data_IF_707267678222
#
_entry.id   IF_707267678222
#
_cell.length_a   1.000
_cell.length_b   1.000
_cell.length_c   1.000
_cell.angle_alpha   90.00
_cell.angle_beta   90.00
_cell.angle_gamma   90.00
#
_symmetry.space_group_name_H-M   'P 1'
#
loop_
_entity.id
_entity.type
_entity.pdbx_description
1 polymer ?
#
# COMPACT_ATOMS: atom_id res chain seq x y z
N UNK A 1 -6.80 17.59 -8.47
CA UNK A 1 -6.87 16.53 -8.09
C UNK A 1 -7.27 15.21 -7.91
N UNK A 2 -7.66 14.15 -8.73
CA UNK A 2 -8.11 12.77 -7.84
C UNK A 2 -7.06 12.56 -6.96
N UNK A 3 -7.08 11.87 -6.13
CA UNK A 3 -6.56 11.02 -5.25
C UNK A 3 -6.99 9.96 -4.71
N UNK A 4 -6.19 8.64 -5.11
CA UNK A 4 -6.95 7.68 -5.06
C UNK A 4 -6.30 6.74 -3.30
N UNK A 5 -6.75 6.57 -2.41
CA UNK A 5 -5.96 6.42 -1.17
C UNK A 5 -6.22 5.05 -1.06
N UNK A 6 -5.30 4.46 -0.08
CA UNK A 6 -5.11 3.10 0.30
C UNK A 6 -4.34 2.81 1.19
N UNK A 7 -3.74 1.08 1.72
CA UNK A 7 -2.88 1.30 2.34
C UNK A 7 -1.92 0.10 1.58
N UNK A 8 -0.99 0.16 2.35
CA UNK A 8 0.22 -0.69 1.95
C UNK A 8 -0.20 -2.28 2.31
N UNK A 9 -1.17 -2.73 1.93
CA UNK A 9 -1.69 -4.23 2.42
C UNK A 9 -2.59 -4.22 3.23
N UNK A 10 -3.31 -5.08 3.92
CA UNK A 10 -4.21 -5.07 4.60
C UNK A 10 -4.30 -6.36 5.26
N UNK A 11 -3.28 -7.24 5.50
CA UNK A 11 -3.29 -8.49 6.78
C UNK A 11 -2.75 -8.03 7.82
N UNK A 12 -3.13 -7.08 8.05
CA UNK A 12 -2.44 -6.91 9.76
C UNK A 12 -3.30 -7.02 10.94
N UNK A 13 -2.65 -8.05 11.83
CA UNK A 13 -3.32 -8.37 12.94
C UNK A 13 -3.75 -7.72 14.12
N UNK A 14 -2.67 -6.54 13.96
CA UNK A 14 -2.86 -5.51 15.11
C UNK A 14 -3.98 -4.57 14.92
N UNK A 15 -4.04 -4.47 13.04
CA UNK A 15 -5.81 -3.85 13.05
C UNK A 15 -6.87 -4.69 13.65
N UNK A 16 -6.92 -5.85 14.45
CA UNK A 16 -7.94 -6.20 15.13
C UNK A 16 -8.28 -5.29 16.39
N UNK A 17 -9.61 -5.03 15.95
CA UNK A 17 -10.45 -4.15 17.23
C UNK A 17 -9.81 -2.69 17.64
N UNK A 18 -9.08 -2.36 15.93
CA UNK A 18 -8.88 -1.28 15.40
C UNK A 18 -9.65 -0.99 14.04
N UNK A 19 -8.90 -1.23 12.88
CA UNK A 19 -9.53 -1.10 11.58
C UNK A 19 -10.69 -2.12 11.52
N UNK A 20 -10.57 -3.57 12.00
CA UNK A 20 -11.09 -4.65 12.01
C UNK A 20 -11.88 -4.81 13.28
N UNK A 21 -13.41 -5.26 12.90
CA UNK A 21 -14.15 -5.69 14.36
C UNK A 21 -13.47 -6.52 14.92
N UNK A 22 -13.64 -6.47 15.97
CA UNK A 22 -12.61 -7.46 17.18
C UNK A 22 -13.20 -9.01 16.70
N UNK A 23 -14.60 -9.56 16.50
CA UNK A 23 -14.77 -10.48 16.02
C UNK A 23 -14.91 -11.26 14.32
N UNK A 24 -14.24 -10.07 14.01
CA UNK A 24 -14.15 -10.16 12.34
C UNK A 24 -13.31 -12.11 11.98
N UNK A 25 -13.60 -12.60 11.29
CA UNK A 25 -12.82 -13.56 10.76
C UNK A 25 -11.46 -13.15 10.10
N UNK A 26 -10.21 -13.01 9.93
CA UNK A 26 -9.12 -12.72 9.30
C UNK A 26 -9.66 -12.90 7.32
N UNK A 27 -10.06 -14.40 6.87
CA UNK A 27 -10.55 -14.44 5.90
C UNK A 27 -11.54 -13.48 5.36
N UNK A 28 -12.70 -12.38 5.77
CA UNK A 28 -13.38 -11.45 5.63
C UNK A 28 -12.53 -10.20 5.79
N UNK A 29 -11.35 -10.06 6.14
CA UNK A 29 -10.45 -8.73 6.13
C UNK A 29 -10.11 -7.93 4.76
N UNK A 30 -10.35 -8.66 3.61
CA UNK A 30 -10.27 -8.23 2.25
C UNK A 30 -11.56 -7.41 2.03
N UNK A 31 -12.66 -8.22 2.23
CA UNK A 31 -13.95 -7.67 1.95
C UNK A 31 -14.25 -6.39 2.70
N UNK A 32 -13.98 -6.51 4.36
CA UNK A 32 -13.83 -5.23 5.14
C UNK A 32 -12.96 -3.96 4.77
N UNK A 33 -11.96 -4.30 4.41
CA UNK A 33 -10.57 -3.62 3.74
C UNK A 33 -11.50 -2.73 1.87
N UNK A 34 -11.92 -3.42 1.32
CA UNK A 34 -12.39 -2.88 0.08
C UNK A 34 -13.97 -2.01 0.18
N UNK A 35 -14.42 -2.48 1.28
CA UNK A 35 -15.95 -1.90 1.65
C UNK A 35 -15.26 -0.47 2.07
N UNK A 36 -14.30 -0.17 2.94
CA UNK A 36 -14.06 0.65 3.18
C UNK A 36 -12.97 1.95 2.29
N UNK A 37 -12.40 1.14 1.96
CA UNK A 37 -11.21 1.74 0.75
C UNK A 37 -11.32 1.25 -0.38
N UNK A 38 -11.17 2.20 -1.86
CA UNK A 38 -11.23 1.93 -2.88
C UNK A 38 -9.88 0.98 -3.90
N UNK A 39 -8.88 0.99 -3.16
CA UNK A 39 -7.68 0.85 -3.48
C UNK A 39 -6.67 -0.24 -2.22
N UNK A 40 -5.73 -0.75 -2.52
CA UNK A 40 -5.11 -1.58 -1.85
C UNK A 40 -3.87 -1.48 -2.90
N UNK A 41 -1.78 -1.28 -2.02
CA UNK A 41 -0.97 -1.92 -2.78
C UNK A 41 -0.62 -3.13 -1.99
N UNK A 42 -0.70 -4.09 -2.78
CA UNK A 42 -0.43 -5.40 -2.64
C UNK A 42 1.09 -5.30 -2.52
N UNK A 43 1.62 -5.83 -1.81
CA UNK A 43 2.72 -6.64 -1.04
C UNK A 43 3.63 -7.65 -1.05
N UNK A 44 2.13 -8.68 -1.30
CA UNK A 44 2.36 -10.18 -1.04
C UNK A 44 2.98 -10.68 -2.37
N UNK A 45 2.97 -10.20 -3.95
CA UNK A 45 3.99 -10.64 -4.66
C UNK A 45 5.43 -10.36 -4.62
N UNK A 46 5.89 -9.39 -3.79
CA UNK A 46 6.86 -9.44 -3.37
C UNK A 46 7.96 -10.01 -2.48
N UNK A 47 6.84 -10.84 -1.65
CA UNK A 47 7.21 -12.36 -1.03
C UNK A 47 7.38 -13.43 -1.82
N UNK A 48 6.38 -13.56 -2.54
CA UNK A 48 5.87 -15.03 -3.01
C UNK A 48 5.02 -14.55 -3.80
N UNK A 49 5.13 -14.36 -5.29
CA UNK A 49 4.12 -14.48 -6.25
C UNK A 49 3.24 -14.70 -6.06
N UNK A 50 1.45 -14.67 -6.02
CA UNK A 50 0.92 -15.66 -6.56
C UNK A 50 0.41 -15.97 -7.49
N UNK A 51 -0.08 -17.03 -7.43
CA UNK A 51 -0.91 -17.76 -8.67
C UNK A 51 -1.97 -16.69 -9.09
N UNK A 52 -2.22 -17.07 -10.72
CA UNK A 52 -2.95 -15.91 -11.25
C UNK A 52 -4.39 -16.23 -10.62
N UNK A 53 -4.95 -17.52 -10.63
CA UNK A 53 -6.38 -17.67 -9.81
C UNK A 53 -6.80 -16.67 -8.07
N UNK A 54 -5.28 -16.38 -7.77
CA UNK A 54 -5.46 -16.08 -6.59
C UNK A 54 -6.46 -14.55 -6.56
N UNK A 55 -5.22 -13.82 -7.69
CA UNK A 55 -5.62 -12.46 -7.90
C UNK A 55 -7.30 -12.41 -8.78
N UNK A 56 -7.70 -13.67 -9.42
CA UNK A 56 -8.87 -13.75 -9.94
C UNK A 56 -10.00 -13.30 -8.34
N UNK A 57 -9.84 -14.74 -7.48
CA UNK A 57 -10.33 -14.55 -6.06
C UNK A 57 -10.46 -12.99 -6.00
N UNK A 58 -9.00 -12.65 -5.54
CA UNK A 58 -9.33 -11.40 -5.38
C UNK A 58 -10.14 -10.36 -5.73
N UNK A 59 -10.02 -10.28 -7.31
CA UNK A 59 -11.34 -9.30 -7.78
C UNK A 59 -12.58 -9.62 -7.42
N UNK A 60 -12.95 -11.00 -7.67
CA UNK A 60 -14.19 -11.72 -7.65
C UNK A 60 -14.43 -10.85 -6.12
N UNK A 61 -13.97 -10.89 -5.08
CA UNK A 61 -14.18 -10.81 -3.83
C UNK A 61 -14.16 -9.38 -3.41
N UNK A 62 -13.91 -8.29 -4.28
CA UNK A 62 -13.84 -6.82 -4.06
C UNK A 62 -14.71 -6.53 -5.20
N UNK A 63 -15.89 -4.97 -4.64
CA UNK A 63 -16.08 -4.29 -5.33
C UNK A 63 -15.76 -3.64 -6.92
N UNK A 64 -16.19 -3.68 -7.57
CA UNK A 64 -16.77 -3.43 -9.01
C UNK A 64 -15.30 -1.85 -9.33
N UNK A 65 -15.55 -0.99 -8.38
CA UNK A 65 -14.61 0.10 -8.43
C UNK A 65 -13.08 0.06 -7.83
N UNK A 66 -12.87 -1.33 -7.01
CA UNK A 66 -11.70 -1.90 -6.29
C UNK A 66 -10.08 -1.46 -7.43
N UNK A 67 -9.89 -0.76 -6.98
CA UNK A 67 -8.38 -0.78 -7.80
C UNK A 67 -7.24 -1.48 -7.15
N UNK A 68 -6.44 -1.84 -8.01
CA UNK A 68 -5.00 -2.81 -7.41
C UNK A 68 -3.43 -2.02 -7.96
N UNK A 69 -3.00 -1.56 -6.48
CA UNK A 69 -1.46 -1.41 -7.18
C UNK A 69 -0.72 -2.99 -6.44
N UNK A 70 0.38 -3.18 -7.36
CA UNK A 70 0.86 -4.88 -7.34
C UNK A 70 2.16 -3.82 -6.93
N UNK A 71 2.98 -4.40 -5.63
CA UNK A 71 4.43 -4.20 -5.42
C UNK A 71 5.47 -5.81 -6.28
N UNK A 72 6.22 -5.03 -7.43
CA UNK A 72 6.79 -6.37 -8.25
C UNK A 72 7.67 -6.89 -7.27
N UNK A 73 7.76 -8.62 -7.55
CA UNK A 73 8.48 -9.34 -6.54
C UNK A 73 9.84 -8.72 -6.55
N UNK A 74 10.37 -9.17 -5.20
CA UNK A 74 11.68 -8.99 -4.69
C UNK A 74 12.77 -9.69 -5.73
N UNK A 75 12.46 -10.49 -6.48
CA UNK A 75 13.03 -12.12 -7.51
C UNK A 75 13.47 -10.83 -8.70
N UNK A 76 12.55 -9.59 -8.91
CA UNK A 76 13.13 -8.76 -9.90
C UNK A 76 13.98 -7.69 -9.74
N UNK A 77 13.10 -6.96 -8.66
CA UNK A 77 13.97 -6.13 -7.63
C UNK A 77 15.12 -5.88 -6.98
N UNK A 78 15.26 -6.64 -6.11
CA UNK A 78 16.53 -7.22 -5.42
C UNK A 78 17.42 -7.88 -5.51
N UNK A 79 17.04 -9.60 -6.16
CA UNK A 79 17.47 -10.10 -6.57
C UNK A 79 18.98 -10.31 -7.60
N UNK A 80 18.13 -10.05 -8.47
CA UNK A 80 18.01 -9.92 -9.86
C UNK A 80 18.48 -8.39 -10.78
N UNK A 81 18.11 -7.21 -9.88
CA UNK A 81 18.54 -6.52 -9.53
C UNK A 81 18.32 -5.55 -11.17
N UNK A 82 17.22 -5.75 -11.65
CA UNK A 82 16.57 -5.23 -12.81
C UNK A 82 17.82 -6.14 -13.76
N UNK A 83 18.19 -6.88 -13.87
CA UNK A 83 18.94 -7.98 -14.43
C UNK A 83 18.22 -9.00 -15.51
N UNK A 84 18.03 -9.36 -16.23
CA UNK A 84 17.24 -10.49 -17.73
C UNK A 84 15.93 -9.94 -16.67
N UNK A 85 15.41 -9.04 -17.26
CA UNK A 85 13.79 -8.74 -16.53
C UNK A 85 12.55 -9.55 -17.52
N UNK A 86 13.11 -9.84 -18.73
CA UNK A 86 11.75 -10.11 -19.47
C UNK A 86 11.27 -11.74 -18.89
N UNK A 87 11.72 -12.52 -18.46
CA UNK A 87 11.28 -13.44 -18.13
C UNK A 87 10.34 -13.12 -16.56
N UNK A 88 10.70 -12.27 -15.45
CA UNK A 88 10.26 -12.09 -14.15
C UNK A 88 9.12 -11.20 -14.38
N UNK A 89 8.86 -9.98 -15.63
CA UNK A 89 7.79 -9.19 -15.93
C UNK A 89 6.91 -9.89 -16.88
N UNK A 90 7.85 -10.50 -17.08
CA UNK A 90 6.02 -11.44 -17.93
C UNK A 90 5.31 -12.46 -17.35
N UNK A 91 5.86 -13.12 -16.03
CA UNK A 91 5.85 -14.16 -15.17
C UNK A 91 4.16 -12.93 -14.09
N UNK A 92 4.85 -12.07 -13.81
CA UNK A 92 4.42 -11.39 -12.97
C UNK A 92 2.94 -10.70 -13.87
N UNK A 93 3.07 -10.04 -14.79
CA UNK A 93 2.24 -9.73 -16.29
C UNK A 93 1.44 -10.59 -16.17
N UNK A 94 1.92 -12.23 -16.55
CA UNK A 94 0.23 -13.34 -16.49
C UNK A 94 -0.33 -13.41 -15.60
N UNK A 95 0.19 -13.17 -14.17
CA UNK A 95 -0.34 -13.45 -12.86
C UNK A 95 -1.21 -12.88 -12.48
N UNK A 96 -0.76 -11.01 -12.57
CA UNK A 96 -1.53 -9.67 -12.09
C UNK A 96 -2.84 -9.78 -12.87
N UNK A 97 -2.75 -10.34 -14.52
CA UNK A 97 -3.88 -10.63 -15.30
C UNK A 97 -5.16 -10.86 -14.92
N UNK A 98 -5.21 -11.88 -13.49
CA UNK A 98 -6.08 -11.90 -13.03
C UNK A 98 -7.02 -11.30 -12.48
N UNK A 99 -6.29 -9.93 -12.16
CA UNK A 99 -7.16 -8.78 -11.67
C UNK A 99 -7.68 -8.14 -13.09
N UNK A 100 -7.83 -8.26 -14.22
CA UNK A 100 -8.41 -7.57 -15.19
C UNK A 100 -8.23 -6.47 -15.21
N UNK A 101 -9.24 -5.32 -15.85
CA UNK A 101 -9.12 -4.27 -15.72
C UNK A 101 -9.03 -3.44 -14.14
N UNK A 102 -8.79 -4.18 -13.20
CA UNK A 102 -8.68 -3.22 -11.99
C UNK A 102 -7.32 -3.23 -11.38
N UNK A 103 -6.39 -3.75 -12.23
CA UNK A 103 -4.82 -3.29 -11.82
C UNK A 103 -4.42 -2.04 -12.24
N UNK A 104 -3.98 -1.20 -11.70
CA UNK A 104 -3.60 0.47 -11.63
C UNK A 104 -2.82 0.41 -11.91
N UNK A 105 -1.53 0.38 -11.29
CA UNK A 105 -0.15 0.16 -11.55
C UNK A 105 0.51 -1.01 -10.42
N UNK A 106 1.55 -1.16 -11.44
CA UNK A 106 3.12 -1.90 -10.79
C UNK A 106 3.63 -1.07 -10.22
N UNK A 107 4.35 -1.22 -8.65
CA UNK A 107 5.31 -0.32 -8.28
C UNK A 107 6.85 -1.62 -8.50
N UNK A 108 7.88 -1.21 -9.10
CA UNK A 108 9.09 -1.50 -8.60
C UNK A 108 9.85 -0.47 -7.67
N UNK A 109 9.85 -1.10 -6.71
CA UNK A 109 10.75 -0.51 -5.35
C UNK A 109 12.26 -1.13 -5.01
N UNK A 110 13.37 0.09 -5.71
CA UNK A 110 14.51 -0.51 -5.75
C UNK A 110 15.24 -0.91 -4.14
N UNK A 111 16.06 -1.58 -4.09
CA UNK A 111 16.93 -1.58 -2.65
C UNK A 111 17.79 -0.59 -2.58
N UNK A 112 17.96 0.02 -1.15
CA UNK A 112 18.86 1.02 -1.27
C UNK A 112 20.41 0.72 -1.81
N UNK A 113 21.43 -0.43 -1.83
CA UNK A 113 22.51 -0.71 -1.89
C UNK A 113 22.22 -1.08 -4.18
N UNK A 114 21.20 -0.71 -3.92
CA UNK A 114 21.47 -0.47 -5.92
C UNK A 114 21.31 1.00 -6.76
N UNK A 115 22.81 0.90 -7.33
CA UNK A 115 22.96 2.28 -7.97
C UNK A 115 22.01 2.30 -9.35
N UNK A 116 22.22 3.70 -9.70
CA UNK A 116 21.31 3.94 -10.83
C UNK A 116 22.49 2.68 -11.73
N UNK A 117 21.62 2.21 -12.94
CA UNK A 117 22.40 1.57 -13.87
C UNK A 117 20.42 2.00 -14.89
N UNK A 118 21.32 3.20 -15.91
CA UNK A 118 19.97 3.58 -16.94
C UNK A 118 19.64 2.58 -17.79
N UNK A 119 20.37 2.42 -18.23
CA UNK A 119 20.32 1.02 -19.16
C UNK A 119 19.26 -0.40 -18.67
N UNK A 120 19.61 -1.17 -17.35
CA UNK A 120 18.78 -1.35 -16.92
C UNK A 120 17.47 -1.63 -16.84
N UNK A 121 17.61 -0.35 -16.03
CA UNK A 121 16.21 0.52 -15.97
C UNK A 121 15.24 0.32 -17.23
N UNK A 122 15.76 0.74 -18.45
CA UNK A 122 15.14 1.00 -19.97
C UNK A 122 15.02 -0.15 -20.09
N UNK A 123 16.04 -1.35 -20.11
CA UNK A 123 15.14 -2.65 -20.63
C UNK A 123 14.33 -3.08 -19.67
N UNK A 124 14.34 -3.33 -18.29
CA UNK A 124 13.22 -3.35 -17.28
C UNK A 124 12.03 -2.73 -17.63
N UNK A 125 11.69 -1.96 -18.00
CA UNK A 125 10.42 -1.03 -18.40
C UNK A 125 10.07 -1.49 -19.34
N UNK A 126 10.51 -1.72 -20.74
CA UNK A 126 10.33 -1.94 -21.81
C UNK A 126 10.07 -3.16 -22.04
N UNK A 127 9.88 -3.63 -20.95
CA UNK A 127 9.08 -5.55 -20.82
C UNK A 127 8.19 -5.57 -20.61
N UNK A 128 7.51 -3.81 -19.99
CA UNK A 128 6.26 -4.28 -19.25
C UNK A 128 4.85 -3.90 -20.77
N UNK A 129 3.75 -4.48 -20.92
CA UNK A 129 2.73 -4.35 -21.79
C UNK A 129 2.71 -2.84 -22.27
N UNK A 130 2.06 -2.44 -23.17
CA UNK A 130 1.94 -0.81 -23.42
C UNK A 130 0.93 -0.59 -22.52
N UNK A 131 0.82 0.60 -21.93
CA UNK A 131 -0.40 0.86 -21.00
C UNK A 131 -0.57 0.54 -19.63
N UNK A 132 0.37 -0.06 -19.61
CA UNK A 132 0.93 -0.78 -17.97
C UNK A 132 1.55 0.55 -16.93
N UNK A 133 0.78 1.22 -16.39
CA UNK A 133 0.89 2.07 -15.28
C UNK A 133 2.23 1.45 -14.34
N UNK A 134 3.56 1.97 -14.41
CA UNK A 134 4.69 1.64 -13.53
C UNK A 134 5.21 2.98 -12.25
N UNK A 135 4.99 2.39 -11.59
CA UNK A 135 5.31 3.60 -10.60
C UNK A 135 7.04 3.13 -10.27
N UNK A 136 7.90 3.61 -10.32
CA UNK A 136 9.35 3.50 -9.39
C UNK A 136 10.02 3.69 -8.38
N UNK A 137 10.37 3.44 -7.60
CA UNK A 137 10.77 3.80 -5.79
C UNK A 137 12.17 3.47 -5.71
N UNK A 138 13.23 4.14 -6.54
CA UNK A 138 14.62 3.94 -5.90
C UNK A 138 15.24 4.80 -4.62
N UNK A 139 15.81 4.21 -4.10
CA UNK A 139 16.57 4.64 -2.83
C UNK A 139 17.89 4.75 -2.34
N UNK A 140 18.67 4.61 -3.47
CA UNK A 140 20.07 5.48 -3.43
C UNK A 140 20.37 6.41 -4.54
N UNK A 141 20.96 7.79 -3.83
CA UNK A 141 20.94 8.88 -4.70
C UNK A 141 21.72 8.86 -5.66
N UNK A 142 22.24 8.00 -6.15
CA UNK A 142 22.93 7.98 -7.38
C UNK A 142 22.14 7.87 -8.91
N UNK A 143 20.42 7.54 -8.50
CA UNK A 143 18.99 7.84 -9.36
C UNK A 143 18.79 9.29 -9.57
N UNK A 144 19.41 10.00 -8.78
CA UNK A 144 18.71 12.08 -8.75
C UNK A 144 19.40 12.15 -10.05
N UNK A 145 19.30 11.90 -11.31
CA UNK A 145 20.23 12.62 -12.71
C UNK A 145 18.56 12.46 -13.40
N UNK A 146 19.13 13.99 -14.39
CA UNK A 146 18.34 14.26 -15.26
C UNK A 146 18.19 13.08 -16.57
N UNK A 147 19.14 12.01 -16.64
CA UNK A 147 18.87 11.03 -17.81
C UNK A 147 18.12 10.37 -17.06
N UNK A 148 18.06 9.58 -15.74
CA UNK A 148 16.81 8.78 -15.28
C UNK A 148 15.48 9.34 -15.49
N UNK A 149 15.50 10.87 -14.91
CA UNK A 149 14.04 11.58 -15.29
C UNK A 149 13.74 11.48 -16.34
N UNK A 150 14.27 11.45 -17.66
CA UNK A 150 13.72 11.82 -18.67
C UNK A 150 13.74 9.96 -19.33
N UNK A 151 14.32 9.36 -18.91
CA UNK A 151 13.67 7.80 -19.10
C UNK A 151 12.48 7.77 -18.56
N UNK A 152 12.12 8.28 -17.27
CA UNK A 152 10.68 7.84 -16.63
C UNK A 152 10.09 8.15 -17.80
N UNK A 153 10.15 10.11 -17.59
CA UNK A 153 9.37 10.42 -18.52
C UNK A 153 8.91 10.09 -19.83
N UNK A 154 9.67 9.62 -20.89
CA UNK A 154 10.24 8.51 -21.99
C UNK A 154 8.50 7.37 -21.74
N UNK A 155 8.72 6.68 -20.32
CA UNK A 155 7.95 5.68 -20.78
C UNK A 155 6.67 6.08 -19.54
N UNK A 156 6.37 7.14 -19.20
CA UNK A 156 5.01 7.51 -18.82
C UNK A 156 5.38 6.78 -17.05
N UNK A 157 6.21 6.71 -16.70
CA UNK A 157 6.45 5.66 -15.71
C UNK A 157 6.85 6.80 -13.84
N UNK A 158 5.77 6.95 -13.10
CA UNK A 158 5.63 7.46 -11.90
C UNK A 158 6.87 7.36 -11.23
N UNK A 159 8.25 8.87 -11.19
CA UNK A 159 8.54 8.44 -10.13
C UNK A 159 7.58 8.72 -8.71
N UNK A 160 8.04 7.42 -7.97
CA UNK A 160 7.03 7.37 -6.55
C UNK A 160 7.74 8.56 -5.42
N UNK A 161 7.14 8.79 -5.31
CA UNK A 161 7.55 9.63 -4.21
C UNK A 161 7.36 9.21 -3.13
N UNK A 162 8.31 9.45 -2.16
CA UNK A 162 8.53 8.96 -0.80
C UNK A 162 8.41 9.52 0.41
N UNK A 163 7.69 9.30 1.19
CA UNK A 163 8.32 9.91 2.82
C UNK A 163 8.35 8.87 3.65
N UNK A 164 9.52 9.39 4.62
CA UNK A 164 9.85 9.03 6.33
C UNK A 164 10.34 9.67 6.89
N UNK A 165 10.16 9.50 8.22
CA UNK A 165 10.00 10.65 9.31
C UNK A 165 9.39 12.26 8.81
N UNK A 166 8.39 12.19 8.04
CA UNK A 166 8.02 13.12 7.54
C UNK A 166 8.87 14.12 6.67
N UNK A 167 9.58 13.49 5.91
CA UNK A 167 10.81 13.84 5.06
C UNK A 167 10.90 13.46 3.57
N UNK A 168 11.06 13.93 2.38
CA UNK A 168 11.11 13.06 1.22
C UNK A 168 12.43 12.79 1.20
N UNK A 169 12.10 11.43 0.73
CA UNK A 169 13.40 10.69 0.72
C UNK A 169 14.14 10.92 -1.10
N UNK A 170 12.88 11.09 -1.84
CA UNK A 170 13.12 11.44 -3.14
C UNK A 170 13.07 12.71 -3.80
N UNK A 171 13.44 13.64 -5.06
CA UNK A 171 13.06 14.35 -5.53
C UNK A 171 11.91 14.41 -5.63
N UNK A 172 11.06 15.75 -5.83
CA UNK A 172 9.51 15.34 -6.23
C UNK A 172 9.37 16.16 -7.50
N UNK A 173 9.91 14.77 -8.42
CA UNK A 173 9.86 14.88 -10.29
C UNK A 173 8.95 14.73 -10.15
N UNK A 174 7.60 15.37 -11.11
CA UNK A 174 6.49 14.56 -11.68
C UNK A 174 7.39 14.33 -13.14
N UNK A 175 7.29 12.88 -13.49
CA UNK A 175 7.61 11.93 -14.45
C UNK A 175 6.55 11.29 -15.55
N UNK A 176 4.82 11.33 -15.20
CA UNK A 176 4.04 10.96 -15.89
C UNK A 176 3.12 11.77 -15.40
N UNK A 177 1.91 12.17 -16.41
CA UNK A 177 0.90 12.33 -16.14
C UNK A 177 -0.26 11.77 -14.96
N UNK A 178 0.65 10.59 -14.03
CA UNK A 178 -0.19 10.82 -12.95
C UNK A 178 0.95 10.31 -11.68
N UNK A 179 0.55 10.01 -10.50
CA UNK A 179 1.26 10.08 -9.83
C UNK A 179 1.21 9.03 -8.55
N UNK A 180 2.53 8.56 -7.84
CA UNK A 180 2.32 7.92 -7.12
C UNK A 180 3.18 8.33 -5.41
N UNK A 181 2.49 8.17 -4.10
CA UNK A 181 3.06 8.40 -3.13
C UNK A 181 3.01 7.39 -2.30
N UNK A 182 3.93 7.29 -1.55
CA UNK A 182 4.38 6.08 0.03
C UNK A 182 4.60 7.01 1.03
N UNK A 183 4.11 6.70 2.12
CA UNK A 183 3.72 7.19 2.95
C UNK A 183 4.33 5.89 4.42
N UNK A 184 5.73 6.00 4.93
CA UNK A 184 6.37 5.22 5.58
C UNK A 184 6.41 5.33 6.79
N UNK A 185 6.89 6.49 7.67
CA UNK A 185 6.71 6.27 8.82
C UNK A 185 6.51 8.47 9.26
N UNK A 186 5.93 8.61 10.69
CA UNK A 186 5.84 9.86 11.34
C UNK A 186 7.18 10.05 11.73
N UNK A 187 7.59 11.00 12.04
CA UNK A 187 8.79 11.68 12.89
C UNK A 187 8.77 10.95 14.17
N UNK A 188 8.07 11.19 14.92
CA UNK A 188 7.98 10.53 16.49
C UNK A 188 7.20 9.38 16.65
N UNK A 189 6.83 8.52 15.76
CA UNK A 189 5.94 7.35 15.46
C UNK A 189 5.42 6.54 14.11
N UNK A 190 4.65 6.30 13.92
CA UNK A 190 4.13 5.22 13.42
C UNK A 190 3.26 6.39 12.92
N UNK A 191 2.35 6.97 13.21
CA UNK A 191 1.58 8.17 12.83
C UNK A 191 2.06 9.79 11.90
N UNK A 192 1.52 10.23 11.38
CA UNK A 192 1.79 11.52 10.55
C UNK A 192 1.46 12.88 11.75
N UNK A 193 2.01 13.66 11.57
CA UNK A 193 1.72 14.85 11.94
C UNK A 193 0.18 15.49 11.09
N UNK A 194 -0.65 15.87 11.72
CA UNK A 194 -1.14 16.17 10.54
C UNK A 194 -1.10 17.58 9.42
N UNK A 195 0.16 18.74 9.95
CA UNK A 195 0.63 19.40 9.35
C UNK A 195 0.98 19.02 8.24
N UNK A 196 1.82 18.05 8.09
CA UNK A 196 2.99 17.29 7.30
C UNK A 196 1.92 16.64 6.39
N UNK A 197 0.96 15.91 6.56
CA UNK A 197 -0.65 15.29 5.82
C UNK A 197 -1.43 16.76 4.71
N UNK A 198 -1.04 17.55 5.29
CA UNK A 198 -1.88 19.05 4.58
C UNK A 198 -0.31 19.53 3.53
N UNK A 199 0.84 19.03 3.81
CA UNK A 199 2.16 19.90 3.18
C UNK A 199 2.29 18.52 1.87
N UNK A 200 1.70 17.43 2.51
CA UNK A 200 1.42 16.37 0.79
C UNK A 200 0.70 17.05 0.29
N UNK A 201 -0.67 16.91 0.63
CA UNK A 201 -1.95 17.01 -0.22
C UNK A 201 -1.91 18.65 -0.86
N UNK A 202 -1.25 19.30 -0.36
CA UNK A 202 -1.05 20.98 -1.25
C UNK A 202 -0.02 20.51 -2.40
N UNK A 203 1.23 19.46 -2.20
CA UNK A 203 1.96 19.62 -2.94
C UNK A 203 1.35 18.37 -4.07
N UNK A 204 0.60 17.68 -4.23
CA UNK A 204 -0.03 17.02 -4.92
C UNK A 204 -0.91 17.69 -5.75
N UNK A 205 -1.80 18.83 -5.23
CA UNK A 205 -2.70 19.33 -5.94
C UNK A 205 -1.81 20.73 -6.80
N UNK A 206 -0.57 21.34 -6.07
CA UNK A 206 -0.28 21.97 -7.05
C UNK A 206 0.66 21.17 -8.25
N UNK A 207 1.29 20.16 -8.07
CA UNK A 207 1.70 19.80 -9.29
C UNK A 207 1.06 18.72 -10.38
N UNK A 208 -0.22 17.88 -9.56
CA UNK A 208 -1.13 16.82 -10.35
C UNK A 208 -2.12 18.10 -10.98
N UNK A 209 -2.36 18.31 -10.61
CA UNK A 209 -4.26 19.54 -10.92
C UNK A 209 -4.95 18.38 -10.82
N UNK A 210 -5.42 18.46 -11.94
CA UNK A 210 -6.73 17.47 -12.24
C UNK A 210 -6.22 16.20 -12.80
N UNK A 211 -5.09 15.36 -12.43
CA UNK A 211 -4.74 14.32 -12.74
C UNK A 211 -4.59 13.06 -11.46
N UNK A 212 -4.82 12.02 -11.63
CA UNK A 212 -4.77 10.91 -10.57
C UNK A 212 -3.21 10.80 -10.09
N UNK A 213 -3.62 10.71 -8.45
CA UNK A 213 -2.82 10.29 -7.81
C UNK A 213 -2.88 9.04 -7.14
N UNK A 214 -2.05 7.75 -6.75
CA UNK A 214 -1.63 6.98 -5.89
C UNK A 214 -1.47 7.13 -4.91
N UNK A 215 -1.70 6.71 -3.86
CA UNK A 215 -1.13 7.45 -2.31
C UNK A 215 -1.38 6.04 -1.30
N UNK A 216 -0.68 5.26 -0.94
CA UNK A 216 -0.52 4.45 -0.35
C UNK A 216 0.31 4.70 1.29
N UNK A 217 -0.20 4.89 2.57
CA UNK A 217 -0.13 4.68 3.63
C UNK A 217 0.63 3.11 3.88
N UNK A 218 1.99 3.04 4.24
CA UNK A 218 2.69 2.15 4.30
C UNK A 218 3.12 1.61 6.30
N UNK A 219 2.68 2.68 7.15
CA UNK A 219 3.30 3.03 8.46
C UNK A 219 1.99 2.19 9.27
N UNK A 220 1.81 1.00 8.94
CA UNK A 220 0.87 0.23 9.60
C UNK A 220 0.66 -0.48 10.95
N UNK A 221 1.63 -0.39 11.50
CA UNK A 221 2.10 -0.49 12.81
C UNK A 221 1.16 0.15 13.82
N UNK A 222 0.18 -0.48 14.52
CA UNK A 222 -0.72 0.38 15.40
C UNK A 222 -2.32 0.65 14.48
N UNK A 223 -2.40 0.56 13.21
CA UNK A 223 -3.32 0.94 12.40
C UNK A 223 -3.26 2.45 12.27
N UNK A 224 -1.89 2.93 12.60
CA UNK A 224 -1.85 3.99 12.24
C UNK A 224 -1.98 4.81 10.46
N UNK A 225 -1.68 3.65 9.67
CA UNK A 225 -2.21 3.65 8.09
C UNK A 225 -3.32 3.91 8.07
N UNK A 226 -4.82 3.78 8.92
CA UNK A 226 -5.69 4.04 8.39
C UNK A 226 -6.64 5.03 9.12
N UNK A 227 -5.93 5.41 9.98
CA UNK A 227 -6.26 6.87 10.88
C UNK A 227 -5.74 7.84 9.73
N UNK A 228 -4.61 7.99 9.32
CA UNK A 228 -3.64 8.83 8.40
C UNK A 228 -4.21 8.82 7.20
N UNK A 229 -4.62 8.10 6.58
CA UNK A 229 -5.48 7.97 5.51
C UNK A 229 -6.51 9.06 5.61
N UNK A 230 -7.57 9.26 6.61
CA UNK A 230 -8.65 9.40 6.67
C UNK A 230 -8.25 10.90 7.31
N UNK A 231 -7.22 11.45 8.03
CA UNK A 231 -6.67 12.72 7.62
C UNK A 231 -6.03 13.76 6.74
N UNK A 232 -5.28 12.59 6.02
CA UNK A 232 -5.06 12.55 4.67
C UNK A 232 -6.70 13.30 3.73
N UNK A 233 -7.54 12.32 3.77
CA UNK A 233 -8.53 12.57 2.83
C UNK A 233 -9.17 14.16 3.06
N UNK A 234 -9.11 14.24 4.26
CA UNK A 234 -9.68 16.01 5.39
C UNK A 234 -8.75 16.73 4.88
N UNK A 235 -7.61 16.41 4.56
CA UNK A 235 -6.15 17.69 4.02
C UNK A 235 -6.86 17.86 2.06
N UNK A 236 -6.57 16.88 1.60
CA UNK A 236 -6.91 16.55 0.37
C UNK A 236 -8.20 17.33 -0.17
N UNK A 237 -9.20 17.42 0.80
CA UNK A 237 -10.64 18.14 0.47
C UNK A 237 -10.25 19.50 0.79
N UNK A 238 -9.35 19.84 1.67
CA UNK A 238 -8.56 20.96 1.88
C UNK A 238 -8.46 21.78 1.00
N UNK A 239 -7.73 21.30 0.14
CA UNK A 239 -7.06 21.70 -1.19
C UNK A 239 -8.05 21.92 -2.10
N UNK A 240 -9.33 21.83 -2.16
CA UNK A 240 -10.56 21.48 -2.84
C UNK A 240 -10.22 20.44 -4.32
N UNK A 241 -9.66 19.44 -3.84
CA UNK A 241 -8.62 17.97 -4.73
C UNK A 241 -10.54 17.06 -3.92
N UNK A 242 -10.57 16.14 -5.43
CA UNK A 242 -11.42 15.22 -4.71
C UNK A 242 -10.28 13.46 -4.33
N UNK A 243 -11.12 12.72 -3.57
CA UNK A 243 -10.19 11.69 -3.20
C UNK A 243 -11.55 10.33 -3.28
N UNK A 244 -10.98 9.12 -3.15
CA UNK A 244 -11.89 7.87 -3.24
C UNK A 244 -12.38 7.65 -1.83
N UNK A 245 -13.10 6.35 -1.68
CA UNK A 245 -14.00 6.58 -0.31
C UNK A 245 -12.61 6.09 0.61
N UNK A 246 -12.69 6.62 1.72
CA UNK A 246 -11.87 5.95 2.89
C UNK A 246 -12.80 5.66 4.22
N UNK A 247 -12.34 4.62 5.01
CA UNK A 247 -13.15 4.54 6.55
C UNK A 247 -13.61 5.96 7.18
N UNK A 248 -14.43 6.61 7.98
CA UNK A 248 -14.61 7.10 8.96
C UNK A 248 -13.39 7.27 9.95
N UNK A 249 -13.24 8.11 10.41
CA UNK A 249 -12.24 8.34 12.24
C UNK A 249 -12.74 6.68 12.94
N UNK A 250 -14.03 7.15 13.40
CA UNK A 250 -14.45 6.02 14.42
C UNK A 250 -13.88 4.48 13.89
N UNK A 251 -14.30 4.50 12.81
CA UNK A 251 -14.23 3.18 12.11
C UNK A 251 -12.70 2.79 11.66
N UNK A 252 -11.43 4.21 11.24
CA UNK A 252 -10.01 4.20 11.48
C UNK A 252 -9.66 3.81 12.86
N UNK A 253 -9.96 4.19 13.48
CA UNK A 253 -9.39 4.46 15.01
C UNK A 253 -9.96 3.32 16.34
N UNK A 254 -11.25 2.39 15.44
CA UNK A 254 -11.38 1.69 16.36
C UNK A 254 -12.70 1.98 17.15
N UNK A 255 -13.04 3.28 17.50
CA UNK A 255 -13.95 3.94 18.28
C UNK A 255 -15.21 3.52 17.78
N UNK A 256 -15.81 2.67 16.51
CA UNK A 256 -17.37 2.38 16.20
C UNK A 256 -17.14 0.87 16.68
N UNK A 257 -16.36 0.35 16.85
CA UNK A 257 -16.29 -1.14 17.77
C UNK A 257 -16.93 -0.96 19.07
N UNK A 258 -17.61 -1.87 19.66
CA UNK A 258 -18.01 -2.39 21.12
C UNK A 258 -16.72 -2.40 21.66
N UNK A 259 -16.48 -2.28 22.83
CA UNK A 259 -15.57 -2.29 23.74
C UNK A 259 -15.40 -4.32 24.47
N UNK A 260 -14.09 -4.50 24.10
CA UNK A 260 -13.83 -6.12 23.72
C UNK A 260 -14.51 -6.70 25.58
N UNK A 261 -15.66 -7.92 25.05
CA UNK A 261 -16.20 -8.29 26.01
C UNK A 261 -15.00 -8.84 27.33
N UNK A 262 -15.03 -8.75 28.46
CA UNK A 262 -13.82 -9.14 29.55
C UNK A 262 -13.64 -10.92 29.35
N UNK A 263 -11.96 -11.11 29.34
CA UNK A 263 -12.22 -12.32 29.10
C UNK A 263 -13.04 -13.48 30.19
N UNK A 264 -13.78 -14.29 29.64
CA UNK A 264 -14.33 -14.88 30.48
C UNK A 264 -13.84 -15.70 31.50
N UNK A 265 -13.84 -15.67 33.02
CA UNK A 265 -13.09 -16.50 33.57
C UNK A 265 -13.23 -18.01 33.75
N UNK A 266 -12.24 -17.80 33.87
CA UNK A 266 -11.84 -19.67 34.09
C UNK A 266 -12.72 -19.98 35.05
N UNK A 267 -13.74 -20.71 34.98
CA UNK A 267 -14.10 -21.57 35.98
C UNK A 267 -13.26 -22.79 36.48
N UNK A 268 -12.49 -22.54 37.62
CA UNK A 268 -12.16 -23.27 38.64
C UNK A 268 -12.49 -24.86 38.76
N UNK A 269 -12.31 -25.30 37.92
CA UNK A 269 -12.97 -26.69 38.59
C UNK A 269 -13.25 -27.10 40.28
N UNK A 270 -14.00 -27.03 40.54
CA UNK A 270 -13.82 -27.47 42.21
C UNK A 270 -13.39 -28.90 42.38
N UNK A 271 -12.13 -28.94 42.79
CA UNK A 271 -11.66 -30.53 43.05
C UNK A 271 -12.82 -31.08 43.75
N UNK A 272 -13.16 -32.27 43.45
CA UNK A 272 -14.01 -33.51 44.08
C UNK A 272 -12.99 -33.75 45.29
N UNK A 273 -13.02 -33.32 46.61
CA UNK A 273 -12.21 -34.12 47.83
C UNK A 273 -12.71 -35.35 47.93
N UNK A 274 -12.38 -36.66 47.14
CA UNK A 274 -12.64 -37.84 47.96
C UNK A 274 -12.28 -37.76 49.43
N UNK A 275 -13.36 -38.10 50.24
CA UNK A 275 -12.87 -38.52 51.78
C UNK A 275 -12.37 -40.39 52.04
N UNK A 276 -11.16 -40.12 51.96
CA UNK A 276 -10.81 -41.25 52.79
C UNK A 276 -10.75 -41.96 54.27
N UNK A 277 -12.15 -42.54 54.41
CA UNK A 277 -11.96 -43.01 56.06
C UNK A 277 -11.09 -44.14 55.90
N UNK A 278 -10.31 -43.88 57.37
CA UNK A 278 -9.20 -45.32 57.70
C UNK A 278 -10.19 -46.07 58.52
N UNK A 279 -10.06 -47.55 58.28
CA UNK A 279 -10.16 -48.48 58.84
C UNK A 279 -8.74 -49.96 58.81
#
# INVERSE_FOLDING_TARGET
>A
VTVVIGTSGWQYRDWRGRFYPPVLPQRLWLEHHAEHFATVESNNAFYRLPERATFERWRERTPPDYRWAVKASRFLTHLKRLREPAEPVARLMDRVAGLGDRLDAVLLQLPPTLKADVDLLNECLGQFPAGTRVAVEPRHESWWTDEVRGLLERYQAALCWADRAEQPIAPLWRTAEWGYLRLHTGEHGWGYRPETLQLWAQRLAETYGQDDVLVYFNNDPGGAATVDAVTFADAVRATGGTHTRVPTMAQASGAAWPPKPPPKARQRAAGSSANVTPS
#
